data_IF_993668182245
#
_entry.id   IF_993668182245
#
_cell.length_a   1.000
_cell.length_b   1.000
_cell.length_c   1.000
_cell.angle_alpha   90.00
_cell.angle_beta   90.00
_cell.angle_gamma   90.00
#
_symmetry.space_group_name_H-M   'P 1'
#
loop_
_entity.id
_entity.type
_entity.pdbx_description
1 polymer ?
#
# COMPACT_ATOMS: atom_id res chain seq x y z
N UNK A 1 16.91 6.83 -6.23
CA UNK A 1 17.13 8.11 -7.18
C UNK A 1 15.84 8.55 -7.10
N UNK A 2 15.92 10.01 -7.22
CA UNK A 2 14.51 11.05 -6.65
C UNK A 2 14.39 11.40 -8.16
N UNK A 3 13.40 11.15 -9.15
CA UNK A 3 13.55 12.27 -9.94
C UNK A 3 12.07 13.06 -9.22
N UNK A 4 12.33 14.31 -9.57
CA UNK A 4 11.36 15.10 -10.03
C UNK A 4 11.54 15.65 -11.25
N UNK A 5 9.61 15.75 -11.64
CA UNK A 5 9.64 16.13 -12.30
C UNK A 5 10.01 17.29 -13.33
N UNK A 6 10.46 17.54 -14.95
CA UNK A 6 11.18 18.85 -15.04
C UNK A 6 10.59 19.62 -15.13
N UNK A 7 11.13 21.17 -15.42
CA UNK A 7 9.73 22.48 -15.63
C UNK A 7 8.38 22.50 -16.10
N UNK A 8 7.91 22.40 -15.34
CA UNK A 8 6.27 22.07 -15.90
C UNK A 8 5.26 21.04 -14.67
N UNK A 9 6.50 20.44 -14.48
CA UNK A 9 5.32 18.96 -13.80
C UNK A 9 5.15 19.23 -12.16
N UNK A 10 4.60 19.05 -11.69
CA UNK A 10 4.53 18.88 -9.79
C UNK A 10 5.41 18.23 -9.45
N UNK A 11 5.79 18.97 -8.54
CA UNK A 11 7.21 18.41 -7.47
C UNK A 11 6.33 17.64 -6.93
N UNK A 12 7.14 15.69 -6.54
CA UNK A 12 6.81 14.83 -5.81
C UNK A 12 8.22 14.01 -5.42
N UNK A 13 7.97 13.83 -3.99
CA UNK A 13 8.82 12.65 -3.56
C UNK A 13 8.55 11.15 -3.34
N UNK A 14 9.50 10.24 -3.42
CA UNK A 14 9.62 8.86 -3.55
C UNK A 14 10.19 8.38 -2.36
N UNK A 15 9.33 7.53 -1.52
CA UNK A 15 9.70 7.11 -0.37
C UNK A 15 9.56 5.41 0.11
N UNK A 16 10.66 5.00 0.58
CA UNK A 16 10.19 3.54 0.56
C UNK A 16 9.58 3.15 2.71
N UNK A 17 8.35 2.28 2.41
CA UNK A 17 8.15 2.53 3.41
C UNK A 17 7.61 1.47 4.03
N UNK A 18 8.49 0.52 4.87
CA UNK A 18 8.36 -1.26 4.96
C UNK A 18 8.36 -1.91 3.96
N UNK A 19 7.27 -2.56 3.32
CA UNK A 19 6.74 -3.02 1.93
C UNK A 19 6.64 -2.24 0.94
N UNK A 20 5.96 -1.06 1.15
CA UNK A 20 5.56 0.41 -0.01
C UNK A 20 6.45 1.13 -0.46
N UNK A 21 6.41 1.35 -1.73
CA UNK A 21 6.77 2.58 -2.52
C UNK A 21 5.53 3.36 -1.99
N UNK A 22 6.01 4.67 -1.63
CA UNK A 22 5.18 5.87 -1.45
C UNK A 22 5.39 6.95 -1.93
N UNK A 23 4.75 7.76 -3.48
CA UNK A 23 4.85 8.74 -3.73
C UNK A 23 3.85 10.34 -3.14
N UNK A 24 4.73 10.96 -2.77
CA UNK A 24 3.84 12.08 -2.48
C UNK A 24 4.21 13.06 -3.49
N UNK A 25 2.93 14.31 -3.39
CA UNK A 25 3.02 15.24 -4.61
C UNK A 25 2.89 16.06 -3.40
N UNK A 26 3.22 17.50 -4.10
CA UNK A 26 2.95 18.90 -3.24
C UNK A 26 1.51 19.02 -3.09
N UNK A 27 0.79 18.85 -4.09
CA UNK A 27 -0.40 19.29 -4.49
C UNK A 27 -1.40 18.25 -3.72
N UNK A 28 -1.19 17.37 -2.86
CA UNK A 28 -1.93 16.46 -2.05
C UNK A 28 -2.45 15.37 -2.38
N UNK A 29 -2.04 14.28 -3.53
CA UNK A 29 -1.89 13.05 -3.86
C UNK A 29 -1.02 12.59 -3.20
N UNK A 30 -0.99 11.18 -2.71
CA UNK A 30 0.00 10.01 -2.05
C UNK A 30 -0.95 8.65 -2.68
N UNK A 31 0.42 8.28 -3.63
CA UNK A 31 0.39 6.98 -4.09
C UNK A 31 1.24 5.86 -3.38
N UNK A 32 0.47 4.62 -2.50
CA UNK A 32 1.27 3.93 -1.94
C UNK A 32 0.72 2.27 -2.74
N UNK A 33 1.94 1.82 -3.01
CA UNK A 33 2.25 1.03 -4.06
C UNK A 33 3.03 -0.19 -3.31
N UNK A 34 2.48 -1.79 -3.30
CA UNK A 34 3.27 -2.95 -2.67
C UNK A 34 4.07 -3.48 -3.22
N UNK A 35 4.61 -3.41 -4.91
CA UNK A 35 5.25 -3.64 -5.69
C UNK A 35 5.06 -4.53 -6.46
N UNK A 36 3.57 -4.94 -6.18
CA UNK A 36 2.94 -6.03 -6.74
C UNK A 36 1.67 -5.73 -7.23
N UNK A 37 0.41 -5.74 -6.78
CA UNK A 37 -0.59 -5.49 -7.37
C UNK A 37 -1.82 -4.48 -6.74
N UNK A 38 -1.38 -4.29 -5.48
CA UNK A 38 -2.08 -3.34 -4.63
C UNK A 38 -1.29 -2.24 -4.50
N UNK A 39 -2.25 -0.79 -5.12
CA UNK A 39 -2.05 0.19 -5.04
C UNK A 39 -3.21 1.52 -3.96
N UNK A 40 -2.93 1.79 -3.37
CA UNK A 40 -3.78 3.03 -2.00
C UNK A 40 -3.28 4.21 -2.83
N UNK A 41 -4.41 5.01 -2.91
CA UNK A 41 -4.43 6.35 -3.55
C UNK A 41 -5.13 7.47 -2.48
N UNK A 42 -4.26 8.50 -1.93
CA UNK A 42 -5.00 9.16 -0.84
C UNK A 42 -5.04 10.46 -1.77
N UNK A 43 -5.89 11.72 -1.03
CA UNK A 43 -6.08 12.92 -1.98
C UNK A 43 -6.59 13.41 -0.48
N UNK A 44 -6.04 14.76 -1.05
CA UNK A 44 -6.58 15.70 0.06
C UNK A 44 -8.03 16.36 -0.59
N UNK A 45 -8.77 16.15 0.74
CA UNK A 45 -10.06 16.92 0.77
C UNK A 45 -10.73 18.17 -0.06
N UNK A 46 -9.14 18.87 -0.89
CA UNK A 46 -9.45 19.68 -2.10
C UNK A 46 -10.25 19.25 -3.00
N UNK A 47 -10.17 17.73 -3.45
CA UNK A 47 -10.18 17.01 -4.56
C UNK A 47 -11.69 16.39 -4.16
N UNK A 48 -12.47 16.60 -3.07
CA UNK A 48 -13.47 16.18 -3.05
C UNK A 48 -14.57 16.67 -3.89
N UNK A 49 -15.07 15.91 -4.89
CA UNK A 49 -16.21 15.84 -5.71
C UNK A 49 -15.99 16.61 -7.26
N UNK A 50 -14.13 16.68 -7.23
CA UNK A 50 -13.53 17.08 -8.36
C UNK A 50 -12.64 16.29 -9.38
N UNK A 51 -13.25 14.76 -8.87
CA UNK A 51 -12.31 13.52 -9.30
C UNK A 51 -13.62 12.80 -10.28
N UNK A 52 -13.10 11.68 -11.16
CA UNK A 52 -13.63 10.69 -11.94
C UNK A 52 -12.93 9.66 -12.03
N UNK A 53 -13.89 8.49 -12.21
CA UNK A 53 -12.92 7.08 -12.64
C UNK A 53 -13.29 6.29 -12.08
N UNK A 54 -12.51 5.04 -11.96
CA UNK A 54 -12.85 3.90 -11.96
C UNK A 54 -13.03 3.76 -9.88
N UNK A 55 -12.32 4.92 -9.03
CA UNK A 55 -12.26 5.15 -8.37
C UNK A 55 -13.40 5.96 -7.36
N UNK A 56 -14.50 6.24 -8.50
CA UNK A 56 -15.47 6.88 -8.11
C UNK A 56 -15.17 8.68 -8.07
N UNK A 57 -16.22 9.32 -7.76
CA UNK A 57 -16.28 10.90 -7.68
C UNK A 57 -15.61 11.54 -5.91
N UNK A 58 -14.89 10.68 -5.42
CA UNK A 58 -15.03 11.46 -3.54
C UNK A 58 -15.86 12.14 -3.17
N UNK A 59 -17.27 12.62 -3.55
CA UNK A 59 -18.59 12.99 -2.80
C UNK A 59 -18.70 12.92 -1.79
N UNK A 60 -18.32 11.37 -1.07
CA UNK A 60 -19.05 11.37 -0.29
C UNK A 60 -20.14 10.42 0.30
N UNK A 61 -20.80 10.19 -0.97
CA UNK A 61 -21.80 9.32 -1.47
C UNK A 61 -21.68 8.19 -2.28
N UNK A 62 -21.27 7.27 -2.08
CA UNK A 62 -21.47 5.38 -2.51
C UNK A 62 -22.39 5.38 -3.83
N UNK A 63 -23.63 6.03 -3.39
CA UNK A 63 -24.68 5.63 -4.04
C UNK A 63 -24.31 5.90 -5.86
N UNK A 64 -23.78 7.25 -6.44
CA UNK A 64 -23.30 7.64 -7.43
C UNK A 64 -21.62 7.11 -7.85
N UNK A 65 -21.41 6.33 -7.35
CA UNK A 65 -19.67 6.36 -7.72
C UNK A 65 -19.52 5.71 -8.89
N UNK A 66 -20.45 4.66 -9.30
CA UNK A 66 -20.57 4.44 -10.43
C UNK A 66 -21.16 5.23 -11.71
N UNK A 67 -20.40 6.20 -11.50
CA UNK A 67 -20.86 7.22 -12.53
C UNK A 67 -19.79 7.05 -14.24
N UNK A 68 -20.66 6.92 -15.39
CA UNK A 68 -19.65 6.64 -17.01
C UNK A 68 -19.01 7.77 -17.04
N UNK A 69 -18.14 7.61 -18.09
CA UNK A 69 -17.08 8.45 -18.57
C UNK A 69 -18.20 9.81 -19.51
N UNK A 70 -19.09 9.40 -19.73
CA UNK A 70 -20.54 9.98 -20.41
C UNK A 70 -21.33 10.86 -19.10
N UNK A 71 -21.04 10.84 -17.77
CA UNK A 71 -21.55 11.40 -16.64
C UNK A 71 -22.75 10.75 -16.39
N UNK A 72 -23.29 9.47 -16.64
CA UNK A 72 -24.68 8.48 -16.62
C UNK A 72 -24.40 7.99 -15.04
N UNK A 73 -24.85 8.11 -14.22
CA UNK A 73 -24.97 7.02 -13.23
C UNK A 73 -25.61 5.73 -13.51
N UNK A 74 -25.02 4.59 -12.96
CA UNK A 74 -25.43 3.20 -13.91
C UNK A 74 -25.24 2.22 -12.65
N UNK A 75 -26.00 1.48 -12.96
CA UNK A 75 -26.39 0.01 -11.57
C UNK A 75 -25.03 -0.91 -12.09
N UNK A 76 -25.19 -1.16 -13.58
CA UNK A 76 -24.19 -2.02 -14.11
C UNK A 76 -22.88 -1.95 -14.08
N UNK A 77 -21.85 -2.59 -13.53
CA UNK A 77 -20.45 -2.30 -13.07
C UNK A 77 -19.44 -2.61 -14.19
N UNK A 78 -20.16 -3.39 -14.83
CA UNK A 78 -19.31 -3.89 -15.83
C UNK A 78 -19.52 -2.33 -17.60
N UNK A 79 -20.69 -1.97 -17.52
CA UNK A 79 -21.42 -1.20 -17.93
C UNK A 79 -20.25 0.35 -17.59
N UNK A 80 -20.01 0.76 -15.94
CA UNK A 80 -19.24 1.46 -15.46
C UNK A 80 -17.93 1.52 -16.02
N UNK A 81 -17.19 0.62 -15.57
CA UNK A 81 -15.87 0.24 -15.60
C UNK A 81 -15.55 0.42 -17.44
N UNK A 82 -16.03 -0.32 -18.27
CA UNK A 82 -15.79 -0.34 -19.65
C UNK A 82 -15.90 1.46 -20.61
N UNK A 83 -16.94 2.42 -19.81
CA UNK A 83 -16.80 3.46 -20.16
C UNK A 83 -15.55 4.01 -19.79
N UNK A 84 -14.63 3.83 -18.84
CA UNK A 84 -13.26 3.99 -17.93
C UNK A 84 -12.06 3.59 -19.41
N UNK A 85 -12.40 3.26 -20.07
CA UNK A 85 -10.87 2.61 -20.79
C UNK A 85 -10.65 3.78 -21.87
N UNK A 86 -9.10 3.30 -21.66
CA UNK A 86 -8.10 5.12 -22.49
C UNK A 86 -8.33 4.34 -23.72
N UNK A 87 -8.12 3.46 -24.24
CA UNK A 87 -8.12 3.34 -25.83
C UNK A 87 -9.24 2.32 -26.09
N UNK A 88 -9.75 2.81 -27.33
CA UNK A 88 -11.08 2.41 -28.08
C UNK A 88 -10.85 0.93 -28.56
N UNK A 89 -9.59 0.81 -28.98
CA UNK A 89 -9.47 -0.47 -29.66
C UNK A 89 -9.47 -1.75 -28.18
N UNK A 90 -9.15 -1.74 -27.46
CA UNK A 90 -9.13 -2.90 -25.84
C UNK A 90 -11.08 -2.79 -26.27
N UNK A 91 -10.91 -4.06 -26.23
CA UNK A 91 -12.16 -4.98 -25.72
C UNK A 91 -12.99 -4.61 -24.64
N UNK A 92 -14.03 -5.07 -24.56
CA UNK A 92 -14.77 -4.62 -23.39
C UNK A 92 -14.91 -5.97 -22.54
N UNK A 93 -14.25 -5.59 -20.82
CA UNK A 93 -14.38 -6.83 -20.44
C UNK A 93 -16.01 -7.38 -19.75
N UNK A 94 -15.93 -8.63 -20.28
CA UNK A 94 -16.94 -9.93 -20.28
C UNK A 94 -17.15 -9.82 -18.42
N UNK A 95 -18.54 -10.23 -18.05
CA UNK A 95 -18.71 -10.57 -16.91
C UNK A 95 -17.16 -12.36 -16.24
N UNK A 96 -16.87 -11.68 -15.12
CA UNK A 96 -15.61 -12.24 -14.56
C UNK A 96 -16.33 -13.76 -14.50
N UNK A 97 -16.07 -15.02 -15.16
CA UNK A 97 -16.49 -16.44 -14.53
C UNK A 97 -15.82 -16.54 -12.93
N UNK A 98 -16.38 -17.12 -12.07
CA UNK A 98 -15.82 -17.26 -11.12
C UNK A 98 -14.72 -18.38 -10.90
N UNK A 99 -13.42 -17.85 -10.85
CA UNK A 99 -12.34 -18.50 -10.64
C UNK A 99 -12.17 -19.90 -10.14
N UNK A 100 -13.10 -20.03 -8.75
CA UNK A 100 -12.98 -20.98 -8.11
C UNK A 100 -13.85 -22.30 -8.95
N UNK A 101 -14.71 -21.64 -9.64
CA UNK A 101 -15.50 -22.68 -10.45
C UNK A 101 -14.27 -23.43 -11.73
N UNK A 102 -13.86 -22.15 -12.28
CA UNK A 102 -12.99 -22.45 -13.14
C UNK A 102 -11.80 -23.74 -13.16
N UNK A 103 -11.56 -23.41 -11.39
CA UNK A 103 -10.53 -24.35 -10.82
C UNK A 103 -10.82 -24.73 -9.50
N UNK A 104 -11.71 -26.12 -9.69
CA UNK A 104 -12.32 -26.56 -8.43
C UNK A 104 -11.15 -27.01 -7.18
N UNK A 105 -10.55 -27.89 -7.91
CA UNK A 105 -9.30 -28.23 -7.17
C UNK A 105 -8.59 -27.40 -6.50
N UNK A 106 -8.69 -26.21 -7.03
CA UNK A 106 -7.96 -24.86 -5.39
C UNK A 106 -9.22 -24.15 -4.47
N UNK A 107 -10.09 -24.53 -4.43
CA UNK A 107 -11.17 -24.04 -3.82
C UNK A 107 -11.30 -24.21 -2.50
N UNK A 108 -11.00 -25.83 -1.90
CA UNK A 108 -10.91 -26.06 -0.73
C UNK A 108 -9.60 -25.46 0.28
N UNK A 109 -8.29 -25.80 -0.45
CA UNK A 109 -7.07 -24.88 -0.44
C UNK A 109 -7.37 -23.30 0.22
N UNK A 110 -8.01 -22.56 -0.80
CA UNK A 110 -8.38 -20.96 -0.61
C UNK A 110 -9.28 -20.66 0.34
N UNK A 111 -10.47 -21.49 0.27
CA UNK A 111 -11.32 -21.18 1.63
C UNK A 111 -10.73 -21.38 2.94
N UNK A 112 -9.70 -22.79 2.92
CA UNK A 112 -9.31 -22.53 4.18
C UNK A 112 -8.16 -21.88 4.69
N UNK A 113 -7.18 -21.01 3.77
CA UNK A 113 -6.35 -20.46 3.89
C UNK A 113 -7.19 -18.78 4.10
N UNK A 114 -7.89 -18.66 3.48
CA UNK A 114 -8.66 -17.36 3.42
C UNK A 114 -9.41 -17.27 4.90
N UNK A 115 -9.64 -18.53 5.30
CA UNK A 115 -10.71 -18.07 6.66
C UNK A 115 -10.13 -17.29 7.95
N UNK A 116 -8.76 -17.05 7.84
CA UNK A 116 -8.00 -16.50 8.70
C UNK A 116 -8.55 -14.64 9.18
N UNK A 117 -9.42 -14.37 7.90
CA UNK A 117 -9.93 -13.08 7.96
C UNK A 117 -11.07 -12.87 8.37
N UNK A 118 -11.79 -14.56 9.05
CA UNK A 118 -12.79 -14.94 9.84
C UNK A 118 -12.94 -15.41 10.98
N UNK A 119 -11.32 -15.43 11.64
CA UNK A 119 -10.82 -15.92 12.56
C UNK A 119 -10.58 -15.11 14.05
N UNK A 120 -10.43 -15.69 15.11
CA UNK A 120 -10.22 -14.87 16.25
C UNK A 120 -8.78 -13.76 16.07
N UNK A 121 -8.07 -14.40 15.00
CA UNK A 121 -7.22 -13.34 15.36
C UNK A 121 -7.41 -12.02 14.56
N UNK A 122 -8.14 -11.85 13.94
CA UNK A 122 -9.19 -10.56 13.18
C UNK A 122 -10.54 -10.15 14.33
N UNK A 123 -10.57 -10.85 15.01
CA UNK A 123 -11.87 -10.87 15.60
C UNK A 123 -12.50 -9.08 16.32
N UNK A 124 -11.10 -8.33 16.58
CA UNK A 124 -11.08 -7.42 16.93
C UNK A 124 -11.33 -5.85 16.06
N UNK A 125 -11.03 -6.23 14.42
CA UNK A 125 -11.34 -5.87 13.56
C UNK A 125 -12.90 -6.22 13.05
N UNK A 126 -13.27 -7.26 13.11
CA UNK A 126 -15.26 -7.52 12.16
C UNK A 126 -15.86 -6.56 12.84
N UNK A 127 -16.29 -5.64 14.11
CA UNK A 127 -17.00 -5.15 14.06
C UNK A 127 -16.60 -3.31 13.81
N UNK A 128 -15.34 -3.11 12.70
CA UNK A 128 -15.01 -2.17 12.52
C UNK A 128 -15.09 -2.13 10.84
N UNK A 129 -14.41 -3.11 10.71
CA UNK A 129 -14.31 -3.51 9.08
C UNK A 129 -15.41 -4.96 8.97
N UNK A 130 -16.63 -4.72 7.73
CA UNK A 130 -17.00 -5.92 7.48
C UNK A 130 -16.11 -6.82 6.74
N UNK A 131 -15.67 -8.65 6.98
CA UNK A 131 -14.54 -9.30 6.26
C UNK A 131 -15.33 -10.16 5.35
N UNK A 132 -16.76 -9.93 5.08
CA UNK A 132 -17.25 -11.15 4.12
C UNK A 132 -16.57 -10.65 2.85
N UNK A 133 -16.64 -9.10 2.08
CA UNK A 133 -16.05 -8.46 1.14
C UNK A 133 -14.61 -9.16 1.09
N UNK A 134 -14.04 -8.90 2.01
CA UNK A 134 -12.14 -9.25 1.74
C UNK A 134 -12.17 -10.92 1.86
N UNK A 135 -12.83 -11.46 3.11
CA UNK A 135 -12.82 -12.93 2.54
C UNK A 135 -13.07 -13.59 1.16
N UNK A 136 -14.16 -13.21 0.80
CA UNK A 136 -14.76 -13.64 -0.84
C UNK A 136 -13.49 -12.88 -2.02
N UNK A 137 -13.26 -11.86 -1.42
CA UNK A 137 -11.85 -11.56 -2.89
C UNK A 137 -10.71 -12.49 -2.46
N UNK A 138 -10.26 -12.79 -1.65
CA UNK A 138 -9.35 -13.73 -1.32
C UNK A 138 -9.44 -15.12 -1.67
N UNK A 139 -10.47 -15.10 -1.68
CA UNK A 139 -10.75 -16.87 -2.09
C UNK A 139 -10.67 -16.91 -3.53
N UNK A 140 -11.37 -15.92 -4.10
CA UNK A 140 -11.16 -15.94 -5.74
C UNK A 140 -10.06 -15.40 -6.10
N UNK A 141 -8.98 -14.51 -5.40
CA UNK A 141 -7.31 -14.27 -5.88
C UNK A 141 -6.78 -15.85 -5.79
N UNK A 142 -7.08 -16.40 -4.43
CA UNK A 142 -6.43 -18.01 -4.27
C UNK A 142 -6.97 -18.56 -5.39
N UNK A 143 -7.99 -18.93 -5.90
CA UNK A 143 -8.33 -19.40 -7.05
C UNK A 143 -7.97 -19.26 -8.37
N UNK A 144 -7.70 -17.97 -8.33
CA UNK A 144 -7.64 -17.74 -9.67
C UNK A 144 -5.65 -17.55 -10.07
N UNK A 145 -5.04 -17.82 -9.42
CA UNK A 145 -3.75 -17.76 -8.82
C UNK A 145 -2.85 -19.24 -9.38
N UNK A 146 -3.45 -19.97 -10.43
CA UNK A 146 -2.82 -21.06 -10.77
C UNK A 146 -1.48 -21.30 -11.70
N UNK A 147 -0.72 -20.11 -11.86
CA UNK A 147 0.26 -20.57 -12.80
C UNK A 147 1.64 -20.06 -11.82
N UNK A 148 1.56 -20.89 -10.66
CA UNK A 148 2.26 -20.21 -8.92
C UNK A 148 2.20 -18.81 -8.83
N UNK A 149 2.75 -18.73 -7.46
CA UNK A 149 2.78 -17.15 -6.82
C UNK A 149 1.81 -17.12 -5.55
N UNK A 150 1.11 -18.26 -5.57
CA UNK A 150 -0.68 -18.50 -4.39
C UNK A 150 -0.19 -17.97 -3.15
N UNK A 151 0.76 -18.32 -2.96
CA UNK A 151 1.17 -17.74 -1.54
C UNK A 151 1.05 -16.04 -1.90
N UNK A 152 1.52 -15.57 -3.08
CA UNK A 152 1.63 -13.97 -2.76
C UNK A 152 0.64 -13.31 -3.11
N UNK A 153 -0.40 -14.06 -4.04
CA UNK A 153 -1.88 -13.70 -3.96
C UNK A 153 -2.78 -13.70 -2.43
N UNK A 154 -2.64 -15.15 -1.99
CA UNK A 154 -3.35 -15.05 -0.66
C UNK A 154 -3.06 -13.84 0.17
N UNK A 155 -1.11 -13.80 0.16
CA UNK A 155 -0.77 -12.94 1.38
C UNK A 155 -1.27 -11.21 0.94
N UNK A 156 -1.38 -11.30 -0.02
CA UNK A 156 -1.75 -9.64 -0.71
C UNK A 156 -3.29 -9.59 -0.07
N UNK A 157 -3.90 -10.33 -0.63
CA UNK A 157 -5.36 -10.26 -0.17
C UNK A 157 -5.86 -10.15 1.42
N UNK A 158 -5.03 -11.06 2.41
CA UNK A 158 -5.12 -11.00 4.02
C UNK A 158 -4.42 -9.21 4.30
N UNK A 159 -3.37 -9.08 3.49
CA UNK A 159 -2.66 -8.06 3.70
C UNK A 159 -3.72 -6.89 3.72
N UNK A 160 -4.52 -6.72 2.42
CA UNK A 160 -5.40 -5.67 2.15
C UNK A 160 -6.56 -5.73 3.49
N UNK A 161 -6.92 -7.00 4.23
CA UNK A 161 -7.80 -6.73 5.25
C UNK A 161 -7.17 -6.34 6.50
N UNK A 162 -6.08 -6.92 6.43
CA UNK A 162 -5.22 -5.88 7.86
C UNK A 162 -5.07 -4.44 7.76
N UNK A 163 -4.72 -4.11 6.45
CA UNK A 163 -4.36 -2.74 6.22
C UNK A 163 -5.81 -1.79 6.61
N UNK A 164 -7.16 -2.24 5.77
CA UNK A 164 -8.11 -1.48 6.45
C UNK A 164 -8.93 -1.66 7.99
N UNK A 165 -8.39 -2.60 8.61
CA UNK A 165 -8.26 -2.73 9.80
C UNK A 165 -7.67 -1.94 10.59
N UNK A 166 -6.49 -1.98 10.41
CA UNK A 166 -5.16 -1.11 11.22
C UNK A 166 -5.83 0.69 10.65
N UNK A 167 -6.25 1.31 9.63
CA UNK A 167 -6.74 2.47 9.11
C UNK A 167 -7.59 2.63 9.68
N UNK A 168 -8.65 1.67 9.92
CA UNK A 168 -10.21 1.62 11.59
C UNK A 168 -9.40 2.06 12.47
N UNK A 169 -7.77 1.94 12.98
CA UNK A 169 -7.65 2.10 14.01
C UNK A 169 -7.30 0.70 14.55
N UNK A 170 -7.53 -0.99 14.11
CA UNK A 170 -7.46 -1.58 14.89
C UNK A 170 -5.91 -1.99 14.30
N UNK A 171 -4.87 -2.57 15.41
CA UNK A 171 -3.73 -3.08 14.72
C UNK A 171 -3.68 -4.64 14.98
N UNK A 172 -3.59 -5.46 13.85
CA UNK A 172 -3.69 -6.62 14.38
C UNK A 172 -2.09 -7.36 13.55
N UNK A 173 -1.85 -8.45 14.48
CA UNK A 173 -0.54 -9.02 14.03
C UNK A 173 -0.95 -10.57 13.69
N UNK A 174 -0.89 -10.44 12.24
CA UNK A 174 -1.39 -12.25 11.43
C UNK A 174 -0.56 -12.94 10.97
N UNK A 175 0.97 -12.36 10.46
CA UNK A 175 1.65 -13.34 9.89
C UNK A 175 2.10 -14.07 10.77
N UNK A 176 2.74 -15.22 10.56
CA UNK A 176 3.05 -16.17 11.26
C UNK A 176 5.00 -17.01 10.16
N UNK A 177 5.07 -17.42 11.20
CA UNK A 177 6.48 -18.10 10.56
C UNK A 177 6.00 -19.22 9.53
N UNK A 178 5.12 -19.61 9.31
CA UNK A 178 4.22 -20.67 8.31
C UNK A 178 2.94 -19.89 7.55
N UNK A 179 2.74 -18.62 7.52
CA UNK A 179 1.85 -18.29 7.51
C UNK A 179 2.28 -16.62 7.10
N UNK A 180 2.61 -15.93 5.72
CA UNK A 180 3.29 -15.48 5.30
C UNK A 180 4.29 -14.46 5.74
N UNK A 181 5.06 -15.62 5.53
CA UNK A 181 6.17 -14.84 6.81
C UNK A 181 7.25 -13.70 5.77
N UNK A 182 7.61 -12.97 6.73
CA UNK A 182 8.69 -12.06 6.86
C UNK A 182 9.95 -12.16 6.99
N UNK A 183 10.98 -11.77 6.65
CA UNK A 183 12.62 -12.39 7.14
C UNK A 183 13.02 -10.69 7.29
N UNK A 184 12.95 -9.95 8.32
CA UNK A 184 12.75 -8.24 8.37
C UNK A 184 14.85 -8.21 9.16
N UNK A 185 14.72 -9.29 9.84
CA UNK A 185 16.23 -10.10 10.33
C UNK A 185 17.31 -9.81 9.52
N UNK A 186 16.69 -9.97 8.10
CA UNK A 186 17.74 -10.84 6.60
C UNK A 186 18.48 -8.92 7.10
N UNK A 187 18.08 -7.51 7.44
CA UNK A 187 18.54 -6.99 7.00
C UNK A 187 19.42 -6.14 8.81
N UNK A 188 19.19 -7.38 9.63
CA UNK A 188 20.17 -7.68 10.43
C UNK A 188 22.13 -7.48 10.39
N UNK A 189 22.81 -6.39 10.76
CA UNK A 189 24.18 -6.98 10.94
C UNK A 189 24.17 -8.11 12.20
N UNK A 190 25.61 -8.69 12.08
CA UNK A 190 25.96 -9.87 12.60
C UNK A 190 26.09 -9.49 14.37
N UNK A 191 25.14 -9.87 14.84
CA UNK A 191 25.10 -9.45 16.14
C UNK A 191 24.21 -7.92 16.76
N UNK A 192 23.72 -7.53 15.46
CA UNK A 192 22.55 -6.50 15.64
C UNK A 192 21.28 -7.02 15.90
N UNK A 193 19.95 -6.06 16.48
CA UNK A 193 19.05 -6.78 16.60
C UNK A 193 18.19 -5.54 16.46
N UNK A 194 18.42 -4.88 15.38
CA UNK A 194 17.89 -3.46 14.76
C UNK A 194 16.45 -3.42 14.03
N UNK A 195 16.31 -4.34 13.18
CA UNK A 195 15.19 -4.49 12.26
C UNK A 195 13.96 -5.45 12.68
N UNK A 196 12.94 -4.97 13.07
CA UNK A 196 12.18 -5.38 13.49
C UNK A 196 10.56 -5.30 12.89
N UNK A 197 9.86 -6.53 12.40
CA UNK A 197 8.56 -6.37 11.95
C UNK A 197 7.45 -5.59 13.10
N UNK A 198 6.88 -4.89 12.65
CA UNK A 198 5.92 -4.07 12.99
C UNK A 198 4.40 -4.40 12.62
N UNK A 199 3.52 -4.66 12.59
CA UNK A 199 2.30 -5.30 11.87
C UNK A 199 1.82 -3.85 11.25
N UNK A 200 1.33 -2.94 11.89
CA UNK A 200 1.22 -1.57 11.60
C UNK A 200 1.61 -0.51 11.64
N UNK A 201 2.84 -1.05 11.56
CA UNK A 201 4.09 -0.50 11.68
C UNK A 201 4.65 0.75 12.92
N UNK A 202 5.49 1.61 12.86
CA UNK A 202 5.77 2.23 14.23
C UNK A 202 5.55 4.07 14.21
N UNK A 203 4.85 4.63 15.13
CA UNK A 203 4.55 6.25 14.78
C UNK A 203 6.18 6.98 14.67
N UNK A 204 5.44 7.49 13.26
CA UNK A 204 6.66 8.92 13.10
C UNK A 204 8.63 8.89 13.51
N UNK A 205 8.64 7.51 12.68
CA UNK A 205 10.52 7.79 12.03
C UNK A 205 11.02 8.98 11.72
N UNK A 206 11.51 9.11 12.57
CA UNK A 206 12.61 10.49 11.46
C UNK A 206 13.73 9.85 10.71
N UNK A 207 13.05 9.97 9.36
CA UNK A 207 14.22 9.25 8.15
C UNK A 207 15.25 10.68 7.84
N UNK A 208 16.53 10.50 6.66
CA UNK A 208 16.63 11.51 6.01
C UNK A 208 16.31 12.56 5.49
N UNK A 209 15.13 11.71 4.83
CA UNK A 209 14.46 12.30 3.65
C UNK A 209 13.02 13.28 4.59
N UNK A 210 12.81 12.51 6.19
CA UNK A 210 11.52 13.23 7.21
C UNK A 210 11.96 13.46 8.02
N UNK A 211 12.90 14.49 8.49
CA UNK A 211 13.89 14.46 9.56
C UNK A 211 12.67 15.34 10.94
N UNK A 212 11.97 15.53 10.47
CA UNK A 212 11.38 16.39 11.05
C UNK A 212 9.82 15.39 11.98
N UNK A 213 10.06 14.23 11.14
CA UNK A 213 8.49 13.16 11.51
C UNK A 213 7.52 13.39 11.58
N UNK A 214 7.23 14.64 11.12
CA UNK A 214 5.73 15.46 10.94
C UNK A 214 4.81 14.37 10.17
N UNK A 215 4.86 13.43 9.13
CA UNK A 215 3.93 12.65 8.05
C UNK A 215 3.52 11.68 9.21
N UNK A 216 1.92 11.67 8.70
CA UNK A 216 1.63 10.38 8.92
C UNK A 216 1.50 9.13 8.32
N UNK A 217 2.47 8.34 8.99
CA UNK A 217 2.92 7.37 8.10
C UNK A 217 3.45 5.43 9.09
N UNK A 218 2.46 4.77 8.42
CA UNK A 218 2.58 3.26 9.20
C UNK A 218 3.55 2.90 8.54
N UNK A 219 4.68 2.45 9.22
CA UNK A 219 5.84 1.81 8.19
C UNK A 219 5.98 0.58 9.43
N UNK A 220 5.99 -0.73 8.41
CA UNK A 220 5.95 -1.81 9.42
C UNK A 220 7.41 -2.13 9.86
N UNK A 221 8.51 -1.66 9.32
CA UNK A 221 9.77 -1.75 10.17
C UNK A 221 10.08 -0.85 10.61
N UNK A 222 10.89 -1.52 11.78
CA UNK A 222 11.18 -0.30 12.66
C UNK A 222 12.67 -0.54 13.38
N UNK A 223 13.80 0.43 13.91
CA UNK A 223 15.30 0.50 14.24
C UNK A 223 14.62 1.02 15.86
N UNK A 224 15.59 0.09 16.77
CA UNK A 224 15.33 0.91 17.78
C UNK A 224 16.19 2.32 17.77
N UNK A 225 15.83 3.44 18.36
CA UNK A 225 16.49 4.44 18.11
C UNK A 225 17.00 5.05 19.51
N UNK A 226 17.73 4.15 20.10
CA UNK A 226 18.70 4.32 21.48
C UNK A 226 20.15 5.17 20.85
N UNK A 227 20.46 5.10 19.84
CA UNK A 227 21.97 5.65 20.02
C UNK A 227 21.98 6.41 18.64
N UNK A 228 21.13 6.55 17.42
CA UNK A 228 21.21 7.06 15.89
C UNK A 228 19.54 7.24 15.87
N UNK A 229 19.46 8.93 15.64
CA UNK A 229 18.22 9.19 15.73
C UNK A 229 17.12 9.09 14.38
N UNK A 230 18.13 8.59 12.91
CA UNK A 230 17.55 9.21 11.82
C UNK A 230 17.86 7.70 11.18
N UNK A 231 16.69 6.79 10.55
CA UNK A 231 17.08 6.02 9.39
C UNK A 231 17.67 7.05 7.96
N UNK A 232 18.49 6.20 7.49
CA UNK A 232 18.97 6.86 5.94
C UNK A 232 18.40 5.62 5.09
N UNK A 233 17.18 6.40 4.35
CA UNK A 233 16.38 5.26 3.26
C UNK A 233 16.47 4.47 2.03
N UNK A 234 18.29 5.63 1.55
CA UNK A 234 18.99 4.37 0.65
C UNK A 234 19.94 4.18 0.89
N UNK A 235 20.58 3.59 2.09
CA UNK A 235 21.57 3.25 2.61
C UNK A 235 21.28 1.66 3.65
N UNK A 236 19.46 1.67 3.69
CA UNK A 236 19.02 0.78 4.66
C UNK A 236 19.62 1.09 6.02
N UNK A 237 20.22 1.93 6.90
CA UNK A 237 20.91 1.77 8.07
C UNK A 237 20.33 2.73 8.82
N UNK A 238 20.66 2.59 10.37
CA UNK A 238 20.60 4.08 11.54
C UNK A 238 21.80 4.91 11.32
N UNK A 239 21.62 6.22 11.20
CA UNK A 239 22.70 7.15 11.21
C UNK A 239 22.53 8.01 12.26
N UNK A 240 23.63 8.74 12.84
CA UNK A 240 23.26 9.79 13.64
C UNK A 240 23.10 11.01 13.49
N UNK A 241 23.40 11.24 12.64
CA UNK A 241 23.10 12.10 11.58
C UNK A 241 22.88 12.24 10.02
N UNK A 242 21.95 13.32 9.30
CA UNK A 242 21.84 12.60 8.07
C UNK A 242 22.75 13.43 7.43
N UNK A 243 23.29 12.68 5.84
CA UNK A 243 23.52 13.54 4.74
C UNK A 243 22.75 14.92 4.43
N UNK A 244 23.05 15.78 3.45
CA UNK A 244 22.80 16.84 3.32
C UNK A 244 21.54 16.71 2.28
N UNK A 245 19.91 16.69 2.35
CA UNK A 245 19.44 17.08 0.92
C UNK A 245 19.23 18.04 0.56
N UNK A 246 19.66 18.56 -0.66
CA UNK A 246 19.49 19.64 -1.71
C UNK A 246 18.30 19.38 -2.16
N UNK A 247 17.27 20.58 -1.52
CA UNK A 247 15.98 20.87 -2.14
C UNK A 247 15.51 21.41 -3.28
N UNK A 248 16.81 21.34 -4.11
CA UNK A 248 16.98 22.30 -5.36
C UNK A 248 17.22 21.28 -6.61
N UNK A 249 18.05 20.18 -6.48
CA UNK A 249 18.77 19.42 -7.31
C UNK A 249 17.85 17.97 -7.06
N UNK A 250 17.29 17.75 -5.79
CA UNK A 250 16.65 16.10 -5.08
C UNK A 250 17.78 15.35 -4.69
N UNK A 251 19.14 15.91 -4.84
CA UNK A 251 20.11 15.17 -4.69
C UNK A 251 21.20 14.76 -3.01
N UNK A 252 21.27 13.84 -2.66
CA UNK A 252 22.01 13.83 -1.08
C UNK A 252 23.57 13.75 -1.25
N UNK A 253 24.23 15.34 -0.69
CA UNK A 253 25.33 14.90 -0.91
C UNK A 253 26.15 14.65 0.63
N UNK A 254 27.21 13.91 0.71
CA UNK A 254 27.97 13.79 1.59
C UNK A 254 27.98 15.20 2.16
N UNK A 255 28.09 15.25 4.08
CA UNK A 255 27.92 16.85 4.73
C UNK A 255 29.59 17.26 4.18
N UNK A 256 29.97 16.53 3.90
CA UNK A 256 31.33 17.41 3.29
C UNK A 256 31.73 17.78 2.32
N UNK A 257 30.38 18.14 1.38
CA UNK A 257 29.98 18.46 0.12
C UNK A 257 28.73 19.23 0.33
N UNK A 258 28.14 19.07 1.38
CA UNK A 258 27.04 19.90 1.64
C UNK A 258 27.57 21.59 1.99
N UNK A 259 27.15 22.25 1.09
CA UNK A 259 28.31 24.00 0.99
C UNK A 259 27.62 24.50 2.75
N UNK A 260 28.55 24.40 2.95
CA UNK A 260 29.15 25.83 4.20
C UNK A 260 28.96 26.88 3.68
N UNK A 261 27.53 27.22 3.93
CA UNK A 261 27.15 29.05 3.72
C UNK A 261 26.03 28.75 3.87
#
# INVERSE_FOLDING_TARGET
VVERGQKGHVPFTVRYMGMYLVIETTSGLILMWDKKTSIFIKLSPDYKGQICGLCGNYDGNGINDLTTRSQSVVENVLEFANSWKVSSGCPNADCIKDPCSTNPYRKSWSEKECSIINSNIFAACHSQVEPGKYYQACVTDACACDTGGDCDCLCTAIAAYAQACSEAGVCIAWRTPSLCPLFCDYYNQQGECEWHYKPCGASCMKTCRNPSGKSISISPLYCPLYYKPYFHEDQMKCVNLCDCYDNEDGKIYRRDECNVW
#
